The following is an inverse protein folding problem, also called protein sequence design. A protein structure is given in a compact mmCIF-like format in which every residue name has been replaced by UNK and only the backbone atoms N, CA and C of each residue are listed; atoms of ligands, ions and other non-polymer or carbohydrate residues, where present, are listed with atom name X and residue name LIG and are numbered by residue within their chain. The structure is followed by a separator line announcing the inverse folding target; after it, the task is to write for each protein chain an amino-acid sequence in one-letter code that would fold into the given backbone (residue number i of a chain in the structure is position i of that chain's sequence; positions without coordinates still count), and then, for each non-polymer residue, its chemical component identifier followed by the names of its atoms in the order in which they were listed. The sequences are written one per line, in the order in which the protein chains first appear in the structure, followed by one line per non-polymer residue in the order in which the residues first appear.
data_IF_483930106703
#
_entry.id   IF_483930106703
#
_cell.length_a   1.000
_cell.length_b   1.000
_cell.length_c   1.000
_cell.angle_alpha   90.00
_cell.angle_beta   90.00
_cell.angle_gamma   90.00
#
_symmetry.space_group_name_H-M   'P 1'
#
loop_
_entity.id
_entity.type
_entity.pdbx_description
1 polymer ?
#
# COMPACT_ATOMS: atom_id res chain seq x y z
N UNK A 1 -2.66 -9.83 -6.64
CA UNK A 1 -1.15 -9.57 -6.08
C UNK A 1 -0.25 -11.28 -5.55
N UNK A 2 0.49 -11.85 -5.64
CA UNK A 2 1.66 -12.45 -5.44
C UNK A 2 1.61 -12.67 -4.23
N UNK A 3 1.47 -13.87 -3.25
CA UNK A 3 1.25 -13.97 -1.76
C UNK A 3 2.67 -14.40 -1.52
N UNK A 4 3.80 -14.56 -2.26
CA UNK A 4 4.80 -14.79 -2.07
C UNK A 4 6.07 -14.22 -1.19
N UNK A 5 6.15 -14.27 0.37
CA UNK A 5 6.57 -13.33 0.97
C UNK A 5 8.44 -13.96 1.01
N UNK A 6 9.15 -12.94 1.04
CA UNK A 6 11.30 -13.39 1.08
C UNK A 6 10.96 -13.72 2.60
N UNK A 7 12.11 -13.61 3.06
CA UNK A 7 12.75 -13.54 4.64
C UNK A 7 13.39 -12.32 4.29
N UNK A 8 13.68 -11.84 3.39
CA UNK A 8 15.44 -10.58 3.20
C UNK A 8 14.57 -9.12 4.09
N UNK A 9 12.96 -9.28 4.23
CA UNK A 9 12.64 -7.91 4.52
C UNK A 9 11.69 -8.50 5.15
N UNK A 10 10.89 -7.30 6.22
CA UNK A 10 9.46 -7.93 7.23
C UNK A 10 8.66 -7.40 5.90
N UNK A 11 7.41 -8.10 6.57
CA UNK A 11 6.61 -8.72 5.50
C UNK A 11 5.87 -7.05 5.68
N UNK A 12 5.40 -6.62 6.42
CA UNK A 12 4.95 -4.82 5.81
C UNK A 12 5.99 -4.44 5.06
N UNK A 13 6.84 -4.10 5.32
CA UNK A 13 7.99 -3.30 4.05
C UNK A 13 7.71 -4.18 2.34
N UNK A 14 7.57 -5.44 2.29
CA UNK A 14 7.13 -6.10 1.13
C UNK A 14 5.87 -5.99 0.66
N UNK A 15 4.72 -5.68 1.85
CA UNK A 15 3.52 -4.96 1.14
C UNK A 15 3.45 -3.46 0.67
N UNK A 16 3.89 -3.13 1.06
CA UNK A 16 4.36 -1.86 1.06
C UNK A 16 5.33 -1.50 -0.34
N UNK A 17 5.89 -2.07 -0.85
CA UNK A 17 6.78 -1.88 -2.21
C UNK A 17 5.59 -2.92 -3.52
N UNK A 18 4.64 -4.10 -2.65
CA UNK A 18 3.38 -3.99 -3.32
C UNK A 18 2.74 -2.80 -4.21
N UNK A 19 2.19 -2.34 -3.06
CA UNK A 19 1.38 -1.24 -3.71
C UNK A 19 2.01 -0.39 -4.25
N UNK A 20 3.59 0.18 -3.81
CA UNK A 20 3.82 0.96 -4.88
C UNK A 20 3.67 0.77 -6.14
N UNK A 21 4.61 -0.78 -6.28
CA UNK A 21 4.23 -1.17 -7.99
C UNK A 21 3.13 -0.92 -8.42
N UNK A 22 2.07 -1.49 -7.82
CA UNK A 22 0.66 -1.27 -8.28
C UNK A 22 0.45 0.24 -9.07
N UNK A 23 0.63 1.18 -7.67
CA UNK A 23 0.86 2.59 -8.06
C UNK A 23 1.77 3.43 -9.90
N UNK A 24 2.95 2.68 -9.42
CA UNK A 24 3.03 2.66 -10.71
C UNK A 24 2.91 2.32 -11.91
N UNK A 25 2.16 0.96 -11.66
CA UNK A 25 2.09 0.32 -13.07
C UNK A 25 0.59 0.83 -13.65
N UNK A 26 -0.06 1.50 -12.92
CA UNK A 26 -1.34 2.07 -12.95
C UNK A 26 -2.57 1.32 -12.43
N UNK A 27 -2.61 0.23 -11.81
CA UNK A 27 -3.54 -0.41 -11.53
C UNK A 27 -4.35 0.07 -10.53
N UNK A 28 -3.48 0.92 -9.34
CA UNK A 28 -3.64 1.93 -8.55
C UNK A 28 -3.95 3.57 -9.05
N UNK A 29 -4.31 4.28 -9.13
CA UNK A 29 -4.32 4.99 -9.73
C UNK A 29 -4.86 6.61 -8.93
N UNK A 30 -4.92 7.44 -8.85
CA UNK A 30 -4.85 8.64 -8.04
C UNK A 30 -6.21 8.63 -7.56
N UNK A 31 -6.62 9.02 -6.06
CA UNK A 31 -7.79 8.81 -5.81
C UNK A 31 -8.36 7.42 -5.18
N UNK A 32 -7.88 6.35 -5.85
CA UNK A 32 -8.62 5.06 -5.81
C UNK A 32 -8.34 4.43 -4.26
N UNK A 33 -9.14 3.69 -3.69
CA UNK A 33 -9.43 3.38 -2.50
C UNK A 33 -8.28 1.75 -2.60
N UNK A 34 -7.36 1.84 -1.63
CA UNK A 34 -6.93 0.22 -1.23
C UNK A 34 -7.96 -0.13 -0.64
N UNK A 35 -7.49 -1.64 -1.02
CA UNK A 35 -8.52 -2.70 0.10
C UNK A 35 -8.11 -2.69 1.03
N UNK A 36 -9.41 -3.10 2.15
CA UNK A 36 -9.49 -2.82 3.48
C UNK A 36 -7.88 -3.42 3.97
N UNK A 37 -7.98 -2.97 5.24
CA UNK A 37 -6.38 -4.02 6.15
C UNK A 37 -7.10 -5.29 6.36
N UNK A 38 -8.20 -5.38 6.44
CA UNK A 38 -9.31 -6.40 7.14
C UNK A 38 -8.87 -7.83 5.94
N UNK A 39 -9.63 -7.04 4.60
CA UNK A 39 -9.75 -7.71 4.00
C UNK A 39 -7.92 -8.62 3.51
N UNK A 40 -7.18 -7.47 3.07
CA UNK A 40 -5.76 -8.02 3.41
C UNK A 40 -5.76 -9.03 3.75
N UNK A 41 -5.53 -8.79 4.83
CA UNK A 41 -5.18 -9.84 5.82
C UNK A 41 -5.69 -11.09 6.08
N UNK A 42 -7.10 -11.23 5.76
CA UNK A 42 -7.36 -12.23 5.32
C UNK A 42 -7.39 -12.79 3.99
N UNK A 43 -7.01 -12.40 3.46
CA UNK A 43 -6.94 -12.67 2.00
C UNK A 43 -5.22 -13.39 1.68
N UNK A 44 -4.41 -12.53 2.20
CA UNK A 44 -2.82 -13.52 2.68
C UNK A 44 -2.94 -14.17 3.61
N UNK A 45 -3.35 -14.54 4.92
CA UNK A 45 -3.02 -15.03 6.12
C UNK A 45 -1.84 -14.31 7.00
N UNK A 46 -2.54 -13.16 6.90
CA UNK A 46 -1.76 -11.47 7.71
C UNK A 46 -2.07 -11.30 8.60
N UNK A 47 -1.26 -11.09 9.95
CA UNK A 47 -1.68 -10.03 11.11
C UNK A 47 -2.29 -9.07 10.76
N UNK A 48 -3.41 -8.55 11.09
CA UNK A 48 -4.00 -7.26 10.49
C UNK A 48 -3.20 -6.01 10.98
N UNK A 49 -2.37 -6.11 12.08
CA UNK A 49 -1.53 -5.01 12.41
C UNK A 49 -0.17 -5.07 11.44
N UNK A 50 0.33 -5.85 10.38
CA UNK A 50 1.07 -5.63 10.04
C UNK A 50 0.41 -4.96 8.83
N UNK A 51 -0.58 -5.51 7.83
CA UNK A 51 -1.18 -4.67 7.23
C UNK A 51 -1.11 -3.71 7.39
N UNK A 52 -1.51 -2.96 8.72
CA UNK A 52 -1.63 -1.43 9.14
C UNK A 52 -0.19 -1.24 8.40
N UNK A 53 0.67 -1.52 9.42
CA UNK A 53 1.96 -1.25 9.71
C UNK A 53 2.20 -0.89 8.35
N UNK A 54 2.35 -1.59 7.31
CA UNK A 54 2.49 -1.54 5.47
C UNK A 54 1.73 -0.05 5.21
N UNK A 55 0.93 0.08 5.27
CA UNK A 55 -0.33 0.93 4.84
C UNK A 55 0.00 2.36 5.52
N UNK A 56 0.45 2.29 6.83
CA UNK A 56 0.72 3.64 7.91
C UNK A 56 2.15 3.93 7.20
N UNK A 57 3.15 3.52 6.70
CA UNK A 57 4.69 3.78 5.71
C UNK A 57 3.97 4.40 4.37
N UNK A 58 3.18 3.91 4.06
CA UNK A 58 2.52 4.75 2.70
C UNK A 58 2.02 6.09 3.23
N UNK A 59 1.33 6.29 3.97
CA UNK A 59 0.91 7.61 4.46
C UNK A 59 1.81 8.54 5.34
N UNK A 60 3.22 7.63 5.74
CA UNK A 60 4.31 8.83 6.22
C UNK A 60 5.09 9.20 4.80
N UNK A 61 4.93 8.56 4.05
CA UNK A 61 5.40 8.86 2.71
C UNK A 61 4.56 9.83 1.49
N UNK A 62 3.63 9.66 1.97
CA UNK A 62 2.99 10.48 1.32
C UNK A 62 1.58 10.04 -0.30
N UNK A 63 2.10 8.78 -0.38
CA UNK A 63 1.65 8.32 -1.00
C UNK A 63 0.50 7.65 -0.83
N UNK A 64 -0.23 7.82 0.34
CA UNK A 64 -1.45 7.06 0.89
C UNK A 64 -2.02 8.41 1.52
N UNK A 65 -3.52 8.44 1.35
CA UNK A 65 -4.22 9.02 2.82
C UNK A 65 -5.06 8.71 3.19
N UNK A 66 -5.30 8.87 4.65
CA UNK A 66 -6.46 7.79 5.22
C UNK A 66 -7.42 9.08 5.40
N UNK A 67 -8.45 8.89 4.77
CA UNK A 67 -9.94 9.05 4.79
C UNK A 67 -10.68 9.01 6.37
N UNK A 68 -10.82 9.90 7.01
CA UNK A 68 -11.50 9.39 8.27
C UNK A 68 -13.29 8.53 8.40
N UNK A 69 -13.70 7.19 8.24
CA UNK A 69 -14.53 6.79 8.24
C UNK A 69 -14.85 6.41 6.85
N UNK A 70 -13.57 6.34 5.98
CA UNK A 70 -13.58 5.98 4.54
C UNK A 70 -12.75 4.71 4.44
N UNK A 71 -11.20 4.72 4.80
CA UNK A 71 -10.26 4.08 4.57
C UNK A 71 -9.32 4.59 4.09
N UNK A 72 -8.08 4.25 3.47
CA UNK A 72 -7.14 4.76 2.47
C UNK A 72 -7.56 4.70 1.11
N UNK A 73 -6.69 5.82 0.25
CA UNK A 73 -6.83 6.12 -0.44
C UNK A 73 -5.39 6.75 -0.88
N UNK A 74 -4.87 6.33 -3.06
CA UNK A 74 -3.92 6.85 -3.32
C UNK A 74 -3.82 8.29 -3.05
N UNK A 75 -2.96 9.07 -2.93
CA UNK A 75 -2.94 10.43 -2.99
C UNK A 75 -3.09 11.19 -4.67
N UNK A 76 -3.58 12.24 -4.88
CA UNK A 76 -3.35 12.47 -5.76
C UNK A 76 -1.83 13.16 -6.41
N UNK A 77 -1.63 12.40 -7.50
CA UNK A 77 0.24 12.82 -7.70
C UNK A 77 0.91 11.85 -6.90
N UNK A 78 0.26 11.21 -6.59
CA UNK A 78 1.46 10.12 -6.32
C UNK A 78 2.47 9.17 -7.11
N UNK A 79 1.59 8.85 -8.14
CA UNK A 79 2.34 8.09 -9.02
C UNK A 79 3.79 9.05 -10.23
N UNK A 80 3.39 10.47 -9.87
CA UNK A 80 4.13 11.35 -10.59
C UNK A 80 5.45 11.62 -9.83
N UNK A 81 5.02 11.79 -8.23
CA UNK A 81 5.59 12.28 -7.11
C UNK A 81 6.87 11.04 -6.99
N UNK A 82 6.50 9.20 -7.30
CA UNK A 82 7.25 8.59 -7.50
C UNK A 82 7.82 8.24 -8.30
N UNK A 83 7.65 8.44 -9.57
CA UNK A 83 8.41 9.08 -11.11
C UNK A 83 9.67 10.11 -10.94
N UNK A 84 9.33 11.00 -9.94
CA UNK A 84 10.06 11.97 -10.52
C UNK A 84 11.16 11.92 -9.37
N UNK A 85 11.42 10.92 -8.48
CA UNK A 85 12.47 10.87 -7.50
C UNK A 85 13.76 9.92 -8.07
N UNK A 86 13.81 9.93 -9.30
CA UNK A 86 14.93 8.67 -10.32
C UNK A 86 16.08 9.77 -9.76
#
# INVERSE_FOLDING_TARGET
MDSHWTDSQPIYRQLRDKVVAMILEGVLTDGDALPSVRNVAAEFSLNPLTVLKGYQQLVDEGLVEKRRGRGMFVTTGARAGLMKDE
#
